data_IF_009647016948
#
_entry.id   IF_009647016948
#
_cell.length_a   1.000
_cell.length_b   1.000
_cell.length_c   1.000
_cell.angle_alpha   90.00
_cell.angle_beta   90.00
_cell.angle_gamma   90.00
#
_symmetry.space_group_name_H-M   'P 1'
#
loop_
_entity.id
_entity.type
_entity.pdbx_description
1 polymer ?
#
# COMPACT_ATOMS: atom_id res chain seq x y z
N UNK A 1 -43.32 17.02 -26.32
CA UNK A 1 -42.55 15.93 -25.21
C UNK A 1 -41.60 15.16 -25.59
N UNK A 2 -40.08 15.96 -25.25
CA UNK A 2 -39.35 15.26 -25.56
C UNK A 2 -37.99 14.73 -24.11
N UNK A 3 -38.17 13.43 -24.69
CA UNK A 3 -37.71 12.36 -23.96
C UNK A 3 -35.60 12.40 -24.07
N UNK A 4 -35.10 13.27 -22.73
CA UNK A 4 -33.94 13.22 -23.02
C UNK A 4 -32.92 12.18 -22.33
N UNK A 5 -32.67 11.06 -23.68
CA UNK A 5 -32.10 9.68 -23.06
C UNK A 5 -30.66 10.88 -22.09
N UNK A 6 -30.83 9.95 -21.04
CA UNK A 6 -29.58 9.72 -20.21
C UNK A 6 -28.46 8.80 -20.64
N UNK A 7 -27.25 9.03 -21.36
CA UNK A 7 -26.34 8.42 -21.54
C UNK A 7 -25.97 7.92 -20.33
N UNK A 8 -25.25 6.90 -19.63
CA UNK A 8 -24.93 6.58 -18.58
C UNK A 8 -23.33 5.68 -19.18
N UNK A 9 -22.53 6.40 -19.54
CA UNK A 9 -21.06 5.69 -19.77
C UNK A 9 -20.39 5.41 -18.69
N UNK A 10 -20.71 3.75 -18.42
CA UNK A 10 -20.48 3.02 -18.22
C UNK A 10 -18.08 3.11 -17.95
N UNK A 11 -17.72 3.69 -17.17
CA UNK A 11 -16.53 3.55 -17.39
C UNK A 11 -15.94 2.33 -16.63
N UNK A 12 -15.87 1.06 -17.62
CA UNK A 12 -15.07 0.37 -17.51
C UNK A 12 -13.95 0.09 -16.61
N UNK A 13 -13.65 -0.19 -15.56
CA UNK A 13 -11.93 0.22 -14.81
C UNK A 13 -11.71 -0.71 -15.29
N UNK A 14 -10.63 -0.86 -16.40
CA UNK A 14 -9.97 -1.41 -16.64
C UNK A 14 -8.80 -1.57 -15.88
N UNK A 15 -7.94 -2.41 -14.79
CA UNK A 15 -6.86 -2.74 -14.21
C UNK A 15 -5.75 -1.92 -14.78
N UNK A 16 -5.65 -0.56 -14.35
CA UNK A 16 -4.23 0.24 -15.14
C UNK A 16 -3.15 0.13 -14.82
N UNK A 17 -2.66 -0.52 -15.58
CA UNK A 17 -0.40 -0.94 -15.63
C UNK A 17 0.08 0.44 -16.08
N UNK A 18 -0.47 1.48 -16.55
CA UNK A 18 -0.18 3.07 -17.34
C UNK A 18 -0.81 4.22 -16.74
N UNK A 19 -0.50 5.10 -16.12
CA UNK A 19 -1.36 6.20 -15.46
C UNK A 19 -0.58 7.48 -16.48
N UNK A 20 -1.23 8.09 -16.73
CA UNK A 20 -1.39 9.46 -17.39
C UNK A 20 -1.84 10.41 -16.37
N UNK A 21 -1.13 11.14 -16.20
CA UNK A 21 -1.43 12.34 -15.29
C UNK A 21 -0.25 13.20 -15.00
N UNK A 22 -0.30 14.54 -14.64
CA UNK A 22 0.52 15.50 -13.88
C UNK A 22 0.92 15.43 -12.83
N UNK A 23 2.69 14.56 -12.50
CA UNK A 23 2.44 14.05 -11.15
C UNK A 23 3.18 15.46 -10.94
N UNK A 24 4.25 15.65 -11.89
CA UNK A 24 5.33 16.56 -10.95
C UNK A 24 4.69 18.24 -11.10
N UNK A 25 2.92 18.36 -11.58
CA UNK A 25 2.53 19.50 -11.14
C UNK A 25 2.96 20.74 -11.63
N UNK A 26 3.67 20.61 -13.24
CA UNK A 26 3.90 21.32 -13.68
C UNK A 26 3.19 21.95 -14.92
N UNK A 27 2.04 21.03 -15.09
CA UNK A 27 0.38 21.38 -15.65
C UNK A 27 0.60 20.55 -17.23
N UNK A 28 1.82 19.82 -17.25
CA UNK A 28 1.85 19.02 -18.51
C UNK A 28 1.75 17.38 -17.85
N UNK A 29 1.30 16.59 -18.85
CA UNK A 29 0.97 15.08 -18.67
C UNK A 29 1.88 14.14 -18.53
N UNK A 30 2.27 13.61 -17.25
CA UNK A 30 3.57 12.54 -17.16
C UNK A 30 2.75 11.03 -17.32
N UNK A 31 3.49 10.06 -17.16
CA UNK A 31 3.35 8.57 -17.69
C UNK A 31 4.06 8.09 -16.42
N UNK A 32 3.61 6.83 -15.69
CA UNK A 32 3.87 6.43 -14.82
C UNK A 32 3.31 4.57 -15.27
N UNK A 33 4.09 3.72 -15.37
CA UNK A 33 3.52 2.42 -15.95
C UNK A 33 4.14 1.34 -15.47
N UNK A 34 3.75 0.27 -15.20
CA UNK A 34 4.39 -1.35 -14.78
C UNK A 34 5.20 -1.81 -15.77
N UNK A 35 6.61 -1.88 -15.92
CA UNK A 35 7.35 -2.66 -17.10
C UNK A 35 7.47 -4.24 -17.04
N UNK A 36 6.31 -4.52 -17.51
CA UNK A 36 6.15 -6.10 -17.10
C UNK A 36 7.35 -7.28 -17.22
N UNK A 37 7.87 -6.71 -18.65
CA UNK A 37 9.27 -7.46 -18.88
C UNK A 37 10.48 -7.51 -17.60
N UNK A 38 10.58 -6.01 -17.42
CA UNK A 38 11.57 -5.85 -16.32
C UNK A 38 11.33 -5.81 -15.13
N UNK A 39 10.07 -6.04 -14.51
CA UNK A 39 9.22 -5.93 -13.03
C UNK A 39 9.61 -4.71 -12.89
N UNK A 40 9.37 -3.36 -13.60
CA UNK A 40 9.58 -1.96 -12.45
C UNK A 40 8.91 -0.97 -12.88
N UNK A 41 8.68 -0.03 -11.73
CA UNK A 41 7.80 1.02 -12.43
C UNK A 41 8.62 1.73 -13.03
N UNK A 42 8.41 2.65 -14.07
CA UNK A 42 8.93 3.71 -14.74
C UNK A 42 8.17 5.02 -14.90
N UNK A 43 8.50 5.73 -14.69
CA UNK A 43 8.04 7.12 -14.79
C UNK A 43 9.03 7.84 -15.34
N UNK A 44 7.81 9.16 -16.39
CA UNK A 44 8.96 9.75 -17.39
C UNK A 44 8.04 10.68 -17.01
N UNK A 45 8.90 12.23 -16.59
CA UNK A 45 8.39 13.33 -16.07
C UNK A 45 8.49 14.69 -17.47
N UNK A 46 7.46 15.34 -16.95
CA UNK A 46 7.94 16.44 -18.65
C UNK A 46 9.15 17.45 -17.99
N UNK A 47 8.93 17.92 -16.75
CA UNK A 47 10.40 18.65 -15.97
C UNK A 47 11.87 17.93 -16.05
N UNK A 48 11.58 16.57 -16.69
CA UNK A 48 12.75 16.10 -16.49
C UNK A 48 13.15 15.38 -18.35
N UNK A 49 12.32 16.27 -19.41
CA UNK A 49 12.26 16.12 -20.64
C UNK A 49 11.59 14.49 -21.06
N UNK A 50 10.85 14.09 -19.86
CA UNK A 50 10.17 12.49 -20.49
C UNK A 50 11.49 11.42 -20.33
N UNK A 51 12.95 11.87 -19.29
CA UNK A 51 14.14 10.66 -19.43
C UNK A 51 12.84 9.72 -18.87
N UNK A 52 13.81 8.29 -18.90
CA UNK A 52 13.03 6.94 -17.68
C UNK A 52 13.88 7.45 -16.29
N UNK A 53 13.04 7.35 -15.38
CA UNK A 53 13.05 7.03 -13.95
C UNK A 53 12.61 6.12 -14.18
N UNK A 54 13.72 4.88 -13.41
CA UNK A 54 13.03 3.50 -13.13
C UNK A 54 13.34 2.95 -11.52
N UNK A 55 12.50 2.50 -11.04
CA UNK A 55 12.56 2.26 -9.74
C UNK A 55 13.72 0.37 -10.09
N UNK A 56 14.08 -0.22 -8.78
CA UNK A 56 14.57 -1.32 -8.70
C UNK A 56 13.77 -2.68 -8.85
N UNK A 57 13.61 -4.08 -9.17
CA UNK A 57 13.11 -4.67 -9.84
C UNK A 57 12.56 -4.93 -8.66
N UNK A 58 10.40 -5.59 -8.81
CA UNK A 58 9.95 -5.69 -7.46
C UNK A 58 9.79 -6.83 -8.08
N UNK A 59 10.33 -8.46 -7.53
CA UNK A 59 9.71 -9.49 -8.04
C UNK A 59 8.49 -10.06 -7.83
N UNK A 60 7.51 -9.27 -7.41
CA UNK A 60 5.93 -9.72 -7.09
C UNK A 60 5.23 -8.89 -7.98
N UNK A 61 6.09 -8.00 -8.64
CA UNK A 61 5.09 -6.99 -9.59
C UNK A 61 4.88 -7.89 -10.98
N UNK A 62 3.46 -7.65 -11.04
CA UNK A 62 3.17 -8.71 -12.77
C UNK A 62 1.24 -8.48 -12.54
N UNK A 63 1.04 -9.51 -12.96
CA UNK A 63 -0.42 -9.24 -13.28
C UNK A 63 -1.74 -8.75 -12.28
N UNK A 64 -1.36 -8.81 -10.88
CA UNK A 64 -1.91 -8.26 -9.81
C UNK A 64 -1.58 -7.33 -9.19
N UNK A 65 -0.84 -6.70 -10.06
CA UNK A 65 -0.27 -5.18 -9.58
C UNK A 65 -0.72 -4.14 -10.28
N UNK A 66 -1.14 -3.03 -9.42
CA UNK A 66 -2.16 -1.67 -10.88
C UNK A 66 -1.25 -0.08 -10.09
N UNK A 67 -1.39 0.39 -11.27
CA UNK A 67 -0.49 1.82 -11.22
C UNK A 67 -1.83 2.73 -10.88
N UNK A 68 -2.24 3.31 -9.75
CA UNK A 68 -3.47 3.98 -9.60
C UNK A 68 -3.03 5.89 -9.30
N UNK A 69 -3.76 6.63 -9.84
CA UNK A 69 -3.75 8.00 -9.10
C UNK A 69 -3.97 8.27 -7.68
N UNK A 70 -3.07 8.96 -7.20
CA UNK A 70 -3.85 9.89 -6.07
C UNK A 70 -4.16 10.77 -6.20
N UNK A 71 -4.05 11.97 -4.95
CA UNK A 71 -4.09 13.42 -5.38
C UNK A 71 -3.17 13.83 -5.40
N UNK A 72 -1.82 13.66 -4.62
CA UNK A 72 -0.76 14.17 -4.70
C UNK A 72 0.47 12.94 -5.21
N UNK A 73 0.36 12.42 -7.06
CA UNK A 73 1.22 11.68 -7.53
C UNK A 73 0.74 10.20 -7.40
N UNK A 74 1.11 8.98 -7.60
CA UNK A 74 0.28 7.33 -7.49
C UNK A 74 0.65 6.44 -6.49
N UNK A 75 0.02 5.65 -7.10
CA UNK A 75 0.41 4.22 -5.91
C UNK A 75 0.27 2.98 -6.86
N UNK A 76 1.34 2.28 -5.95
CA UNK A 76 1.39 1.09 -6.67
C UNK A 76 0.79 -0.13 -5.67
N UNK A 77 -0.05 -1.05 -6.43
CA UNK A 77 -1.00 -2.14 -5.66
C UNK A 77 -0.88 -3.40 -5.95
N UNK A 78 -0.41 -3.69 -5.38
CA UNK A 78 0.09 -5.58 -5.58
C UNK A 78 -1.37 -6.25 -4.18
N UNK A 79 -1.78 -6.93 -5.36
CA UNK A 79 -2.92 -7.70 -4.86
C UNK A 79 -2.93 -8.88 -5.07
N UNK A 80 -3.28 -10.14 -3.80
CA UNK A 80 -3.64 -10.92 -3.97
C UNK A 80 -4.55 -11.57 -2.91
N UNK A 81 -4.95 -13.11 -3.38
CA UNK A 81 -6.26 -13.57 -3.03
C UNK A 81 -6.83 -13.25 -1.40
N UNK A 82 -5.66 -13.72 -0.66
CA UNK A 82 -5.99 -12.86 0.60
C UNK A 82 -4.94 -11.86 1.39
N UNK A 83 -4.08 -11.42 0.29
CA UNK A 83 -3.83 -10.20 1.07
C UNK A 83 -2.97 -9.07 -0.11
N UNK A 84 -2.95 -7.94 0.34
CA UNK A 84 -2.11 -7.44 -0.73
C UNK A 84 -1.23 -5.75 -0.08
N UNK A 85 -0.84 -5.23 -0.47
CA UNK A 85 -0.05 -3.98 -0.35
C UNK A 85 0.11 -2.99 -1.34
N UNK A 86 0.16 -2.03 -0.78
CA UNK A 86 0.52 -0.33 -1.72
C UNK A 86 1.38 0.14 -1.25
N UNK A 87 1.89 0.91 -2.29
CA UNK A 87 3.23 1.68 -2.06
C UNK A 87 3.41 3.41 -2.42
N UNK A 88 2.55 4.14 -2.04
CA UNK A 88 1.90 5.53 -2.78
C UNK A 88 3.45 6.37 -2.38
N UNK A 89 3.52 7.39 -4.05
CA UNK A 89 4.66 7.73 -4.48
C UNK A 89 4.18 9.19 -4.69
N UNK A 90 4.89 10.30 -4.44
CA UNK A 90 4.74 11.71 -4.60
C UNK A 90 5.87 12.76 -5.62
N UNK A 91 6.25 13.30 -6.32
CA UNK A 91 7.01 13.66 -6.48
C UNK A 91 7.44 14.89 -5.56
N UNK A 92 8.35 15.31 -5.27
CA UNK A 92 9.26 16.07 -4.36
C UNK A 92 10.04 17.37 -5.12
N UNK A 93 9.54 18.39 -5.08
CA UNK A 93 9.77 19.73 -5.78
C UNK A 93 11.01 20.24 -5.78
N UNK A 94 11.54 20.27 -4.22
CA UNK A 94 12.74 20.51 -3.70
C UNK A 94 14.06 19.64 -4.37
N UNK A 95 13.97 18.12 -4.78
CA UNK A 95 15.01 17.66 -4.46
C UNK A 95 14.98 16.83 -5.64
N UNK A 96 13.85 17.27 -6.91
CA UNK A 96 12.91 16.69 -8.26
C UNK A 96 13.05 15.25 -8.36
N UNK A 97 12.53 14.76 -7.25
CA UNK A 97 12.77 13.13 -7.47
C UNK A 97 11.68 12.84 -6.38
N UNK A 98 10.90 11.43 -7.12
CA UNK A 98 9.43 10.54 -6.84
C UNK A 98 10.33 9.94 -5.45
N UNK A 99 9.53 10.19 -4.31
CA UNK A 99 9.57 10.01 -2.82
C UNK A 99 8.47 8.40 -2.79
N UNK A 100 8.83 7.41 -2.11
CA UNK A 100 7.88 6.86 -1.23
C UNK A 100 7.24 7.57 -0.25
N UNK A 101 6.02 7.70 0.00
CA UNK A 101 5.47 8.68 0.94
C UNK A 101 4.26 8.07 2.23
N UNK A 102 4.32 6.65 1.58
CA UNK A 102 2.99 6.21 2.41
C UNK A 102 3.45 4.68 1.93
N UNK A 103 3.16 3.46 2.78
CA UNK A 103 2.54 2.24 2.74
C UNK A 103 1.77 1.87 3.26
N UNK A 104 0.71 1.09 2.62
CA UNK A 104 -0.46 -0.26 3.53
C UNK A 104 -0.75 -1.35 2.95
N UNK A 105 -0.63 -2.15 4.21
CA UNK A 105 -1.48 -3.61 3.73
C UNK A 105 -2.32 -4.13 4.58
N UNK A 106 -2.97 -5.03 3.63
CA UNK A 106 -4.04 -5.85 4.27
C UNK A 106 -3.62 -7.46 4.44
N UNK A 107 -4.09 -8.52 5.35
CA UNK A 107 -4.68 -9.11 5.15
C UNK A 107 -5.92 -9.97 5.54
N UNK A 108 -6.50 -10.69 4.85
CA UNK A 108 -7.47 -11.53 5.12
C UNK A 108 -7.38 -12.88 6.38
N UNK A 109 -6.39 -13.18 6.56
CA UNK A 109 -6.04 -13.91 7.51
C UNK A 109 -6.12 -15.50 6.82
N UNK A 110 -6.16 -16.52 7.55
CA UNK A 110 -6.64 -18.28 7.43
C UNK A 110 -7.87 -18.43 7.39
N UNK A 111 -8.65 -19.98 7.42
CA UNK A 111 -10.28 -19.86 7.54
C UNK A 111 -10.69 -19.60 8.92
N UNK A 112 -10.13 -19.43 9.84
CA UNK A 112 -10.73 -18.70 10.98
C UNK A 112 -10.46 -17.22 11.04
N UNK A 113 -10.01 -16.23 10.44
CA UNK A 113 -9.58 -15.43 10.27
C UNK A 113 -8.40 -14.68 11.02
N UNK A 114 -7.86 -15.67 11.61
CA UNK A 114 -6.24 -15.36 11.89
C UNK A 114 -5.39 -14.76 11.31
N UNK A 115 -4.96 -13.18 12.20
CA UNK A 115 -4.13 -12.92 11.20
C UNK A 115 -4.86 -11.48 10.70
N UNK A 116 -5.96 -11.11 10.65
CA UNK A 116 -6.86 -10.37 9.62
C UNK A 116 -6.73 -9.48 9.70
N UNK A 117 -6.83 -8.45 8.77
CA UNK A 117 -6.47 -6.52 9.38
C UNK A 117 -5.88 -6.22 8.39
N UNK A 118 -5.82 -4.79 8.37
CA UNK A 118 -4.77 -4.09 7.59
C UNK A 118 -4.42 -2.62 8.57
N UNK A 119 -3.50 -2.41 7.63
CA UNK A 119 -2.23 -1.35 8.56
C UNK A 119 -1.76 -0.47 7.71
N UNK A 120 -1.71 1.03 7.64
CA UNK A 120 -0.37 2.16 7.06
C UNK A 120 0.10 2.70 7.90
N UNK A 121 1.18 3.20 6.81
CA UNK A 121 1.96 4.22 7.52
C UNK A 121 1.89 5.42 6.63
N UNK A 122 2.59 6.63 7.13
CA UNK A 122 3.09 7.88 6.71
C UNK A 122 3.96 7.73 6.73
N UNK A 123 4.97 7.49 5.69
CA UNK A 123 6.23 8.08 6.40
C UNK A 123 6.95 9.08 5.97
N UNK A 124 6.21 10.40 6.09
CA UNK A 124 6.24 11.60 5.88
C UNK A 124 6.29 11.99 7.71
N UNK A 125 5.35 11.36 8.10
CA UNK A 125 5.37 11.69 9.30
C UNK A 125 5.63 10.73 10.75
N UNK A 126 5.82 9.43 10.44
CA UNK A 126 6.02 8.08 10.84
C UNK A 126 4.79 7.68 11.79
N UNK A 127 3.57 8.39 11.31
CA UNK A 127 2.24 7.96 11.68
C UNK A 127 1.57 6.42 11.61
N UNK A 128 1.72 5.19 12.24
CA UNK A 128 1.69 4.05 12.00
C UNK A 128 -0.16 3.58 12.57
N UNK A 129 -1.02 3.35 11.68
CA UNK A 129 -2.12 2.88 11.84
C UNK A 129 -2.55 1.04 11.81
N UNK A 130 -3.16 0.60 13.20
CA UNK A 130 -3.26 -0.96 12.51
C UNK A 130 -3.71 -1.68 13.47
N UNK A 131 -5.63 -2.45 12.34
CA UNK A 131 -6.29 -3.05 13.10
C UNK A 131 -6.43 -4.37 12.65
N UNK A 132 -6.28 -5.31 14.12
CA UNK A 132 -5.88 -6.64 13.18
C UNK A 132 -6.55 -7.35 14.60
N UNK A 133 -6.93 -8.64 14.17
CA UNK A 133 -7.39 -9.66 14.69
C UNK A 133 -6.34 -11.15 15.06
N UNK A 134 -6.21 -11.84 16.21
CA UNK A 134 -6.26 -13.23 16.52
C UNK A 134 -7.09 -13.80 17.01
N UNK A 135 -6.83 -15.20 16.58
CA UNK A 135 -7.75 -16.31 17.05
C UNK A 135 -7.73 -16.76 17.73
N UNK A 136 -8.01 -16.24 19.17
CA UNK A 136 -7.96 -17.32 20.58
C UNK A 136 -8.29 -18.85 21.00
N UNK A 137 -7.27 -19.87 20.73
CA UNK A 137 -8.20 -21.14 20.53
C UNK A 137 -8.77 -21.71 21.60
N UNK A 138 -8.86 -20.88 22.77
CA UNK A 138 -8.49 -21.66 24.33
C UNK A 138 -10.28 -20.57 24.57
N UNK A 139 -10.60 -19.09 24.28
CA UNK A 139 -11.46 -18.86 24.27
C UNK A 139 -13.12 -19.34 24.32
N UNK A 140 -14.46 -19.00 25.06
CA UNK A 140 -15.16 -19.86 24.48
C UNK A 140 -15.84 -20.82 24.75
N UNK A 141 -15.26 -21.14 25.92
CA UNK A 141 -14.98 -22.86 26.26
C UNK A 141 -14.00 -23.95 24.90
N UNK A 142 -12.72 -23.47 24.84
CA UNK A 142 -12.50 -24.24 23.56
C UNK A 142 -12.61 -24.37 22.24
N UNK A 143 -13.79 -23.53 22.13
CA UNK A 143 -14.39 -23.40 20.53
C UNK A 143 -13.56 -22.39 19.69
N UNK A 144 -12.80 -21.99 20.94
CA UNK A 144 -12.34 -20.25 20.13
C UNK A 144 -12.94 -19.27 19.45
N UNK A 145 -12.48 -17.90 19.35
CA UNK A 145 -12.90 -17.15 19.22
C UNK A 145 -11.85 -15.79 18.38
N UNK A 146 -12.26 -15.18 17.75
CA UNK A 146 -11.48 -14.39 16.65
C UNK A 146 -11.52 -12.74 17.98
N UNK A 147 -10.62 -12.04 18.27
CA UNK A 147 -10.29 -11.53 19.09
C UNK A 147 -9.59 -10.18 18.26
N UNK A 148 -10.28 -9.35 18.10
CA UNK A 148 -9.79 -7.99 17.73
C UNK A 148 -8.69 -6.86 18.66
N UNK A 149 -7.45 -7.23 18.46
CA UNK A 149 -6.63 -6.20 19.21
C UNK A 149 -6.87 -5.09 19.24
N UNK A 150 -6.60 -4.32 19.96
CA UNK A 150 -7.15 -2.73 20.29
C UNK A 150 -6.29 -2.29 18.95
N UNK A 151 -6.44 -1.34 18.36
CA UNK A 151 -5.99 -0.32 17.84
C UNK A 151 -5.11 0.31 18.00
N UNK A 152 -3.87 -0.50 16.82
CA UNK A 152 -2.55 0.19 17.09
C UNK A 152 -1.95 1.14 16.23
N UNK A 153 -1.36 2.36 17.80
CA UNK A 153 -1.40 3.42 17.02
C UNK A 153 0.55 3.61 17.41
N UNK A 154 1.37 3.80 16.52
CA UNK A 154 2.84 4.14 16.88
C UNK A 154 3.18 5.43 15.89
N UNK A 155 4.76 5.64 16.71
CA UNK A 155 5.31 6.48 15.39
C UNK A 155 7.18 5.98 15.14
N UNK A 156 6.82 5.66 14.11
CA UNK A 156 8.07 5.22 13.66
C UNK A 156 8.89 6.01 12.45
N UNK A 157 10.43 6.14 12.36
CA UNK A 157 11.27 6.65 11.72
C UNK A 157 11.61 5.73 10.41
N UNK A 158 11.82 6.31 9.35
CA UNK A 158 12.38 5.65 8.13
C UNK A 158 13.35 6.60 7.47
N UNK A 159 14.30 6.21 6.83
CA UNK A 159 14.91 6.87 5.69
C UNK A 159 14.15 7.08 4.63
N UNK A 160 14.34 8.03 3.42
CA UNK A 160 13.80 8.20 2.61
C UNK A 160 14.09 7.33 1.80
N UNK A 161 13.20 6.95 1.06
CA UNK A 161 13.27 6.14 0.33
C UNK A 161 12.67 6.75 -1.22
N UNK A 162 13.53 6.73 -2.23
CA UNK A 162 13.20 7.34 -3.87
C UNK A 162 12.82 6.32 -4.46
N UNK A 163 11.97 6.43 -5.71
CA UNK A 163 11.77 5.20 -7.00
C UNK A 163 13.16 4.53 -7.12
N UNK A 164 13.78 5.59 -7.94
CA UNK A 164 14.96 4.62 -7.92
C UNK A 164 15.74 3.29 -6.82
N UNK A 165 15.38 3.77 -5.55
CA UNK A 165 16.05 3.10 -5.04
C UNK A 165 14.96 2.16 -4.46
N UNK A 166 14.10 2.49 -4.64
CA UNK A 166 12.84 0.85 -4.31
C UNK A 166 12.89 0.02 -4.81
N UNK A 167 12.88 -1.04 -4.02
CA UNK A 167 13.02 -2.76 -4.23
C UNK A 167 11.61 -3.12 -3.78
N UNK A 168 11.50 -4.41 -3.31
CA UNK A 168 10.80 -5.13 -2.73
C UNK A 168 11.42 -5.17 -1.64
N UNK A 169 12.86 -5.37 -1.21
CA UNK A 169 13.53 -5.52 0.21
C UNK A 169 13.06 -4.05 1.19
N UNK A 170 12.52 -3.33 0.29
CA UNK A 170 12.29 -1.63 0.94
C UNK A 170 10.75 -1.79 1.70
N UNK A 171 9.86 -2.64 0.72
CA UNK A 171 8.55 -3.22 1.41
C UNK A 171 8.97 -4.03 2.51
N UNK A 172 9.60 -5.09 2.63
CA UNK A 172 9.62 -5.94 3.86
C UNK A 172 9.94 -5.53 4.58
N UNK A 173 10.94 -4.89 4.35
CA UNK A 173 11.83 -4.18 6.00
C UNK A 173 10.76 -3.25 6.39
N UNK A 174 9.33 -2.61 5.61
CA UNK A 174 8.81 -1.37 6.33
C UNK A 174 7.56 -2.95 7.22
N UNK A 175 6.80 -4.08 6.60
CA UNK A 175 6.51 -4.78 6.60
C UNK A 175 6.82 -5.52 7.86
N UNK A 176 7.61 -6.18 7.70
CA UNK A 176 8.75 -7.21 9.30
C UNK A 176 8.47 -5.91 10.33
N UNK A 177 8.37 -4.66 10.43
CA UNK A 177 8.20 -3.46 11.60
C UNK A 177 6.49 -3.25 12.00
N UNK A 178 5.84 -3.89 11.09
CA UNK A 178 4.82 -3.98 11.23
C UNK A 178 4.35 -5.13 11.83
N UNK A 179 4.82 -6.11 11.37
CA UNK A 179 4.52 -7.68 12.15
C UNK A 179 5.07 -7.34 13.74
N UNK A 180 6.22 -7.00 13.67
CA UNK A 180 7.02 -6.83 14.91
C UNK A 180 5.98 -6.08 16.01
N UNK A 181 5.31 -5.26 15.67
CA UNK A 181 4.42 -4.26 16.49
C UNK A 181 3.00 -4.91 16.56
N UNK A 182 2.67 -5.83 15.33
CA UNK A 182 1.35 -6.34 15.68
C UNK A 182 1.38 -7.69 17.15
N UNK A 183 2.54 -8.40 16.71
CA UNK A 183 3.33 -9.22 17.71
C UNK A 183 3.41 -8.73 18.94
N UNK A 184 3.62 -8.07 19.47
CA UNK A 184 3.74 -6.98 20.29
C UNK A 184 2.26 -6.95 21.09
N UNK A 185 1.28 -6.15 20.65
CA UNK A 185 0.63 -5.77 20.81
C UNK A 185 -0.77 -7.04 20.86
N UNK A 186 -0.67 -8.21 20.33
CA UNK A 186 -1.26 -9.62 20.66
C UNK A 186 -0.97 -9.82 21.60
N UNK A 187 0.61 -9.89 22.48
CA UNK A 187 0.53 -10.55 23.20
C UNK A 187 -0.03 -9.92 24.58
N UNK A 188 0.13 -8.48 24.22
CA UNK A 188 -0.28 -7.23 25.29
C UNK A 188 -1.77 -7.50 25.57
N UNK A 189 -2.41 -7.64 24.42
CA UNK A 189 -3.47 -8.35 24.97
C UNK A 189 -4.10 -10.00 25.47
N UNK A 190 -3.37 -10.64 24.73
CA UNK A 190 -3.59 -11.87 25.60
C UNK A 190 -3.31 -11.79 27.10
N UNK A 191 -2.46 -11.15 27.45
CA UNK A 191 -1.57 -11.01 28.91
C UNK A 191 -2.93 -10.40 29.93
N UNK A 192 -3.31 -9.72 28.71
CA UNK A 192 -5.15 -8.67 29.48
C UNK A 192 -6.13 -9.88 29.88
N UNK A 193 -6.32 -10.75 28.76
CA UNK A 193 -7.23 -11.36 28.69
C UNK A 193 -7.21 -12.60 30.07
N UNK A 194 -5.82 -13.47 30.04
CA UNK A 194 -5.65 -14.49 30.70
C UNK A 194 -5.79 -13.58 32.36
N UNK A 195 -5.71 -12.32 32.87
CA UNK A 195 -6.27 -11.63 34.12
C UNK A 195 -7.31 -11.54 34.01
N UNK A 196 -8.37 -11.82 33.74
CA UNK A 196 -10.01 -11.84 33.59
C UNK A 196 -10.81 -13.02 33.84
#
# INVERSE_FOLDING_TARGET
MIIAGILTLNLSTYAQKKLVKDIDLDGKMDTVYLDEHDHKITCRLSTQNFKKIKSKKIETAGDNTLIEPKKTGFEMNTNWMRSGYACQFRYEKNEKRIRLIGVSEYALGNATNNGSGEASINLLTGEYVGNWHYFDHLANNEKGMLVKIPTIKAKMQFKKIYLEDFDEEQYHSISEKFSALVERYKNLEVKRREKH
#
